data_IF_683343799260
#
_entry.id   IF_683343799260
#
_cell.length_a   1.000
_cell.length_b   1.000
_cell.length_c   1.000
_cell.angle_alpha   90.00
_cell.angle_beta   90.00
_cell.angle_gamma   90.00
#
_symmetry.space_group_name_H-M   'P 1'
#
loop_
_entity.id
_entity.type
_entity.pdbx_description
1 polymer ?
#
# COMPACT_ATOMS: atom_id res chain seq x y z
N UNK A 1 11.66 9.55 18.53
CA UNK A 1 11.21 9.67 17.26
C UNK A 1 9.80 8.80 16.86
N UNK A 2 8.99 9.20 16.40
CA UNK A 2 7.67 8.35 16.40
C UNK A 2 7.87 7.46 15.44
N UNK A 3 7.63 6.31 15.54
CA UNK A 3 7.82 5.38 13.86
C UNK A 3 6.66 6.24 12.83
N UNK A 4 7.08 5.92 11.14
CA UNK A 4 5.84 6.04 10.90
C UNK A 4 4.77 5.44 10.59
N UNK A 5 3.63 5.12 10.78
CA UNK A 5 2.50 4.51 10.72
C UNK A 5 2.13 4.33 9.17
N UNK A 6 2.61 4.49 8.34
CA UNK A 6 2.33 3.62 6.75
C UNK A 6 3.59 4.17 5.47
N UNK A 7 3.88 3.41 5.24
CA UNK A 7 4.78 2.93 4.57
C UNK A 7 4.54 3.02 2.99
N UNK A 8 4.96 3.80 1.82
CA UNK A 8 4.78 3.31 0.38
C UNK A 8 5.08 3.20 -0.17
N UNK A 9 5.68 2.38 -1.14
CA UNK A 9 6.57 2.57 -1.84
C UNK A 9 5.78 1.97 -3.47
N UNK A 10 6.31 3.27 -4.32
CA UNK A 10 5.13 3.30 -5.42
C UNK A 10 6.62 3.43 -6.44
N UNK A 11 6.13 2.54 -7.75
CA UNK A 11 7.42 2.69 -8.85
C UNK A 11 5.90 2.71 -9.99
N UNK A 12 6.31 2.56 -10.93
CA UNK A 12 5.82 2.83 -12.74
C UNK A 12 4.79 1.76 -13.03
N UNK A 13 4.72 0.62 -12.24
CA UNK A 13 5.02 -1.01 -12.73
C UNK A 13 3.43 -1.36 -10.99
N UNK A 14 3.71 -0.93 -10.04
CA UNK A 14 3.51 -1.45 -8.90
C UNK A 14 3.47 -0.42 -7.90
N UNK A 15 2.33 -0.46 -6.90
CA UNK A 15 2.69 0.44 -6.24
C UNK A 15 2.35 -0.56 -4.38
N UNK A 16 3.10 -0.79 -3.09
CA UNK A 16 2.83 -1.29 -2.08
C UNK A 16 2.90 -0.49 -1.06
N UNK A 17 1.68 -0.67 -0.32
CA UNK A 17 1.60 -0.36 0.67
C UNK A 17 1.73 -1.12 2.22
N UNK A 18 2.21 -0.51 3.29
CA UNK A 18 2.51 -1.54 4.22
C UNK A 18 2.29 -0.68 5.71
N UNK A 19 2.22 -0.94 6.82
CA UNK A 19 1.88 -0.98 8.01
C UNK A 19 3.46 -0.94 8.70
N UNK A 20 4.40 -1.84 7.49
CA UNK A 20 5.74 -2.15 8.51
C UNK A 20 6.63 -1.72 7.63
N UNK A 21 7.93 -1.04 7.64
CA UNK A 21 8.81 -0.73 7.45
C UNK A 21 9.47 -1.64 5.92
N UNK A 22 8.94 -1.29 4.81
CA UNK A 22 9.66 -1.49 3.59
C UNK A 22 10.67 -1.56 3.22
N UNK A 23 11.62 -2.39 2.89
CA UNK A 23 12.85 -2.47 2.87
C UNK A 23 13.15 -2.37 1.10
N UNK A 24 13.68 -1.37 0.74
CA UNK A 24 13.68 -1.00 -0.66
C UNK A 24 15.05 -1.65 -1.20
N UNK A 25 15.12 -2.52 -2.20
CA UNK A 25 16.80 -2.62 -3.13
C UNK A 25 16.95 -1.77 -4.15
N UNK A 26 17.70 -0.70 -3.54
CA UNK A 26 17.65 0.97 -4.70
C UNK A 26 16.73 1.56 -4.72
N UNK A 27 16.88 2.71 -5.50
CA UNK A 27 15.70 3.96 -5.17
C UNK A 27 16.24 5.49 -4.77
N UNK A 28 14.86 6.22 -4.72
CA UNK A 28 15.20 7.30 -4.01
C UNK A 28 14.15 7.35 -2.48
N UNK A 29 14.45 7.46 -1.57
CA UNK A 29 14.07 7.58 -0.32
C UNK A 29 13.28 9.34 -0.21
N UNK A 30 11.96 9.73 -0.95
CA UNK A 30 11.02 10.94 -0.61
C UNK A 30 10.40 10.70 0.94
N UNK A 31 10.68 11.17 1.73
CA UNK A 31 9.90 10.97 2.91
C UNK A 31 9.05 12.59 2.18
N UNK A 32 8.10 12.49 2.31
CA UNK A 32 6.84 13.56 2.72
C UNK A 32 6.78 14.26 4.29
N UNK A 33 6.21 15.39 3.43
CA UNK A 33 6.11 16.76 4.86
C UNK A 33 5.53 16.23 5.84
N UNK A 34 5.04 14.74 6.26
CA UNK A 34 4.27 14.99 6.86
C UNK A 34 4.54 13.47 7.88
N UNK A 35 5.15 13.57 8.90
CA UNK A 35 6.07 11.90 9.52
C UNK A 35 5.47 10.46 9.76
N UNK A 36 4.41 11.23 9.43
CA UNK A 36 3.13 9.32 9.67
C UNK A 36 3.13 8.98 8.33
N UNK A 37 3.58 9.00 7.06
CA UNK A 37 3.84 8.50 5.99
C UNK A 37 5.63 8.85 5.74
N UNK A 38 5.70 7.59 5.41
CA UNK A 38 6.77 7.26 4.45
C UNK A 38 6.90 6.70 3.06
N UNK A 39 6.70 7.78 2.10
CA UNK A 39 7.08 7.62 0.43
C UNK A 39 8.95 6.99 0.24
N UNK A 40 8.91 5.91 -0.55
CA UNK A 40 10.13 5.56 -0.74
C UNK A 40 9.50 5.44 -2.03
N UNK A 41 9.90 6.33 -3.30
CA UNK A 41 10.10 6.38 -4.85
C UNK A 41 11.06 5.11 -5.01
N UNK A 42 10.71 3.70 -5.43
CA UNK A 42 12.14 3.19 -5.92
C UNK A 42 11.82 2.77 -7.45
N UNK A 43 12.88 2.61 -7.96
CA UNK A 43 12.84 2.24 -9.17
C UNK A 43 12.72 1.07 -10.02
N UNK A 44 12.69 -0.32 -8.96
CA UNK A 44 12.49 -1.53 -9.05
C UNK A 44 12.00 -2.04 -7.71
N UNK A 45 10.28 -2.18 -7.46
CA UNK A 45 10.22 -2.79 -6.06
C UNK A 45 10.04 -4.29 -6.46
N UNK A 46 10.92 -5.00 -5.76
CA UNK A 46 11.00 -6.10 -5.70
C UNK A 46 10.13 -6.73 -4.96
N UNK A 47 8.94 -7.35 -5.32
CA UNK A 47 8.22 -7.58 -4.81
C UNK A 47 8.66 -9.53 -4.97
N UNK A 48 8.78 -10.11 -3.44
CA UNK A 48 9.16 -11.19 -3.60
C UNK A 48 8.56 -12.19 -4.87
N UNK A 49 9.09 -12.39 -5.43
CA UNK A 49 8.40 -13.30 -6.74
C UNK A 49 8.03 -14.98 -5.83
N UNK A 50 6.84 -15.80 -5.86
CA UNK A 50 6.64 -16.57 -5.53
C UNK A 50 7.06 -17.80 -6.05
N UNK A 51 8.15 -18.44 -5.15
CA UNK A 51 9.54 -18.89 -5.69
C UNK A 51 9.10 -19.90 -7.16
N UNK A 52 9.45 -19.79 -8.49
CA UNK A 52 8.69 -20.60 -9.03
C UNK A 52 9.30 -22.22 -8.58
N UNK A 53 8.35 -22.90 -9.05
CA UNK A 53 9.30 -24.49 -8.76
C UNK A 53 10.30 -24.58 -9.84
N UNK A 54 10.63 -23.52 -11.30
CA UNK A 54 11.50 -23.78 -12.10
C UNK A 54 13.03 -23.06 -11.30
N UNK A 55 12.83 -22.04 -10.11
CA UNK A 55 14.28 -21.73 -9.13
C UNK A 55 14.66 -23.11 -8.72
N UNK A 56 13.54 -23.87 -7.63
CA UNK A 56 13.89 -25.07 -7.04
C UNK A 56 14.45 -25.99 -7.80
N UNK A 57 13.87 -26.57 -9.21
CA UNK A 57 14.47 -27.02 -9.89
C UNK A 57 16.01 -26.95 -10.21
N UNK A 58 16.09 -25.88 -11.05
CA UNK A 58 17.47 -25.90 -11.61
C UNK A 58 18.94 -25.60 -10.16
N UNK A 59 18.36 -25.29 -9.12
CA UNK A 59 18.89 -25.96 -7.88
C UNK A 59 19.14 -27.17 -7.15
N UNK A 60 17.63 -28.23 -7.76
CA UNK A 60 17.94 -29.36 -7.64
C UNK A 60 19.00 -30.33 -8.59
N UNK A 61 18.65 -30.03 -9.96
CA UNK A 61 18.84 -30.57 -11.12
C UNK A 61 20.72 -30.46 -11.37
N UNK A 62 21.26 -29.31 -11.21
CA UNK A 62 22.86 -29.39 -11.05
C UNK A 62 23.44 -30.20 -10.44
N UNK A 63 23.22 -30.48 -9.43
CA UNK A 63 24.01 -31.52 -8.55
C UNK A 63 23.87 -32.81 -9.08
N UNK A 64 22.17 -32.98 -9.15
CA UNK A 64 22.45 -34.38 -9.41
C UNK A 64 22.78 -35.07 -11.14
N UNK A 65 22.75 -33.74 -11.98
CA UNK A 65 23.46 -34.05 -13.22
C UNK A 65 25.05 -34.00 -12.97
N UNK A 66 25.60 -33.19 -12.23
CA UNK A 66 26.96 -33.36 -12.06
C UNK A 66 27.55 -34.84 -10.96
N UNK A 67 26.74 -35.49 -10.28
CA UNK A 67 26.61 -36.36 -9.54
C UNK A 67 26.72 -37.98 -10.71
N UNK A 68 25.61 -37.59 -11.85
CA UNK A 68 26.09 -38.56 -12.69
C UNK A 68 26.67 -38.56 -14.17
N UNK A 69 26.94 -37.53 -14.48
CA UNK A 69 28.21 -37.28 -14.82
C UNK A 69 29.76 -37.61 -14.47
N UNK A 70 29.94 -37.64 -13.15
CA UNK A 70 31.07 -38.22 -12.52
C UNK A 70 30.85 -39.46 -12.00
N UNK A 71 29.51 -40.38 -12.42
CA UNK A 71 29.43 -41.59 -11.65
C UNK A 71 29.76 -42.77 -13.23
N UNK A 72 29.36 -41.74 -14.37
CA UNK A 72 29.98 -42.40 -15.88
C UNK A 72 31.18 -42.41 -16.31
N UNK A 73 32.29 -41.59 -15.61
CA UNK A 73 33.82 -41.48 -15.88
C UNK A 73 34.65 -42.57 -14.73
N UNK A 74 34.13 -43.20 -14.25
CA UNK A 74 34.82 -44.41 -13.51
C UNK A 74 35.67 -43.66 -12.14
N UNK A 75 35.21 -42.34 -11.66
CA UNK A 75 35.99 -41.79 -10.43
C UNK A 75 35.59 -42.35 -9.48
N UNK A 76 36.37 -42.67 -8.30
CA UNK A 76 36.27 -43.85 -7.49
C UNK A 76 35.22 -42.99 -6.79
N UNK A 77 34.59 -43.64 -5.98
CA UNK A 77 33.27 -43.16 -5.62
C UNK A 77 33.32 -42.08 -4.46
N UNK A 78 34.04 -42.14 -3.48
CA UNK A 78 34.12 -41.05 -2.22
C UNK A 78 34.70 -39.58 -2.72
N UNK A 79 35.05 -39.29 -4.09
CA UNK A 79 35.50 -38.31 -4.36
C UNK A 79 34.33 -37.25 -5.09
N UNK A 80 33.52 -38.40 -5.81
CA UNK A 80 31.81 -37.90 -6.42
C UNK A 80 31.10 -37.62 -5.20
N UNK A 81 31.08 -38.36 -3.90
CA UNK A 81 30.80 -38.34 -2.75
C UNK A 81 30.70 -36.69 -2.27
N UNK A 82 31.97 -36.95 -1.93
CA UNK A 82 32.41 -35.37 -1.11
C UNK A 82 32.03 -34.18 -2.30
N UNK A 83 32.27 -34.20 -3.62
CA UNK A 83 31.75 -33.17 -4.90
C UNK A 83 30.30 -32.39 -4.41
N UNK A 84 29.58 -33.66 -4.39
CA UNK A 84 28.18 -33.48 -3.95
C UNK A 84 27.82 -32.80 -2.96
N UNK A 85 28.68 -33.36 -1.61
CA UNK A 85 28.20 -33.29 -0.37
C UNK A 85 28.52 -31.38 0.05
N UNK A 86 29.91 -31.29 -0.62
CA UNK A 86 29.91 -29.69 -1.18
C UNK A 86 29.22 -28.68 -1.57
N UNK A 87 28.46 -29.41 -2.50
CA UNK A 87 27.64 -28.16 -3.77
C UNK A 87 26.47 -28.35 -3.08
N UNK A 88 26.15 -29.73 -2.02
CA UNK A 88 24.63 -29.90 -1.45
C UNK A 88 24.79 -28.39 0.12
N UNK A 89 25.65 -28.53 0.93
CA UNK A 89 26.04 -27.59 1.28
C UNK A 89 26.25 -26.23 1.21
N UNK A 90 27.27 -26.30 0.54
CA UNK A 90 26.91 -24.64 -0.48
C UNK A 90 25.89 -24.12 -0.53
N UNK A 91 24.93 -25.02 -1.56
CA UNK A 91 23.17 -24.71 -2.16
C UNK A 91 22.98 -24.11 -0.89
N UNK A 92 22.88 -25.26 0.46
CA UNK A 92 21.46 -25.30 1.39
C UNK A 92 21.99 -23.64 2.23
N UNK A 93 23.58 -23.75 2.83
CA UNK A 93 23.92 -22.53 2.93
C UNK A 93 23.70 -21.59 2.58
N UNK A 94 23.75 -20.79 1.01
CA UNK A 94 23.49 -19.84 0.59
C UNK A 94 21.71 -19.49 0.60
N UNK A 95 21.21 -21.10 0.32
CA UNK A 95 19.65 -20.46 0.30
C UNK A 95 19.49 -20.56 1.79
N UNK A 96 20.11 -20.79 2.65
CA UNK A 96 20.08 -20.70 4.67
C UNK A 96 20.24 -18.73 4.79
N UNK A 97 21.24 -18.54 4.18
CA UNK A 97 21.61 -17.12 4.25
C UNK A 97 20.59 -16.13 4.01
N UNK A 98 20.19 -16.47 2.81
CA UNK A 98 19.49 -15.78 1.76
C UNK A 98 17.85 -16.12 1.94
N UNK A 99 17.35 -16.87 2.89
CA UNK A 99 15.79 -17.22 3.67
C UNK A 99 15.88 -16.74 4.63
N UNK A 100 17.29 -16.51 5.96
CA UNK A 100 17.46 -15.60 6.47
C UNK A 100 17.52 -13.70 6.03
N UNK A 101 17.65 -13.64 4.86
CA UNK A 101 17.50 -12.26 4.75
C UNK A 101 16.25 -12.29 4.42
N UNK A 102 15.49 -12.79 3.54
CA UNK A 102 13.87 -12.49 3.56
C UNK A 102 13.22 -12.93 4.38
N UNK A 103 11.98 -11.64 4.67
CA UNK A 103 11.27 -11.71 5.95
C UNK A 103 10.63 -12.86 6.07
N UNK A 104 10.16 -13.42 7.17
CA UNK A 104 9.26 -14.52 7.18
C UNK A 104 7.61 -13.52 6.40
N UNK A 105 6.96 -14.91 5.66
CA UNK A 105 6.02 -14.85 5.07
C UNK A 105 5.07 -14.29 5.20
N UNK A 106 5.01 -14.01 7.25
CA UNK A 106 3.90 -13.43 7.92
C UNK A 106 4.06 -11.77 7.56
N UNK A 107 5.03 -11.27 7.66
CA UNK A 107 5.42 -9.95 7.67
C UNK A 107 4.93 -9.03 5.63
N UNK A 108 5.31 -10.37 5.47
CA UNK A 108 4.38 -10.10 3.66
C UNK A 108 3.09 -10.02 3.41
N UNK A 109 2.35 -10.46 4.81
CA UNK A 109 0.49 -10.50 4.86
C UNK A 109 0.10 -9.28 5.29
N UNK A 110 1.16 -8.65 5.70
CA UNK A 110 0.78 -7.34 6.19
C UNK A 110 0.99 -5.75 4.86
N UNK A 111 1.50 -6.49 3.60
CA UNK A 111 1.53 -5.49 2.50
C UNK A 111 0.48 -5.56 0.99
N UNK A 112 -0.13 -4.22 0.99
CA UNK A 112 -1.20 -4.42 0.18
C UNK A 112 -0.11 -4.18 -1.14
N UNK A 113 -0.65 -4.35 -1.96
CA UNK A 113 0.06 -4.40 -3.50
C UNK A 113 -0.73 -4.07 -4.51
N UNK A 114 -1.07 -3.00 -4.91
CA UNK A 114 -1.49 -2.62 -6.59
C UNK A 114 -0.94 -3.04 -7.52
N UNK A 115 -0.94 -3.53 -8.52
CA UNK A 115 -0.68 -3.37 -9.80
C UNK A 115 -1.25 -2.72 -10.92
N UNK A 116 -2.44 -2.69 -11.02
CA UNK A 116 -3.35 -2.03 -12.05
C UNK A 116 -3.14 -0.79 -11.53
N UNK A 117 -2.69 0.06 -13.07
CA UNK A 117 -2.68 1.52 -13.41
C UNK A 117 -4.13 2.02 -12.87
N UNK A 118 -5.46 1.73 -13.24
CA UNK A 118 -6.76 2.45 -12.61
C UNK A 118 -6.27 2.72 -10.36
N UNK A 119 -5.88 1.53 -10.48
CA UNK A 119 -5.77 1.64 -8.53
C UNK A 119 -5.10 2.78 -8.31
N UNK A 120 -3.48 2.26 -8.61
CA UNK A 120 -2.24 2.85 -8.67
C UNK A 120 -2.53 4.05 -8.53
N UNK A 121 -3.61 4.96 -9.89
CA UNK A 121 -3.74 6.51 -10.13
C UNK A 121 -4.41 6.85 -9.48
N UNK A 122 -5.79 6.09 -8.70
CA UNK A 122 -6.63 6.56 -7.38
C UNK A 122 -6.33 6.49 -6.30
N UNK A 123 -4.58 5.66 -5.73
CA UNK A 123 -4.35 6.03 -4.71
C UNK A 123 -2.83 7.25 -5.21
N UNK A 124 -2.75 7.02 -6.13
CA UNK A 124 -1.55 8.43 -6.02
C UNK A 124 -2.33 9.93 -5.78
N UNK A 125 -3.91 9.73 -5.93
CA UNK A 125 -4.95 10.68 -6.07
C UNK A 125 -5.31 10.98 -4.65
N UNK A 126 -5.20 10.38 -3.94
CA UNK A 126 -5.83 10.33 -2.70
C UNK A 126 -4.08 10.71 -1.46
N UNK A 127 -2.75 10.12 -1.89
CA UNK A 127 -1.81 10.98 -1.55
C UNK A 127 -1.60 12.46 -1.54
N UNK A 128 -2.02 12.64 -3.11
CA UNK A 128 -2.16 14.31 -2.88
C UNK A 128 -2.83 14.96 -2.37
N UNK A 129 -4.04 14.60 -2.12
CA UNK A 129 -5.27 15.47 -1.36
C UNK A 129 -4.84 14.89 0.31
N UNK A 130 -4.34 13.44 0.57
CA UNK A 130 -3.10 13.90 1.89
C UNK A 130 -1.97 14.96 2.08
N UNK A 131 -1.60 15.01 1.20
CA UNK A 131 -0.57 16.04 0.91
C UNK A 131 -1.16 17.30 1.81
N UNK A 132 -2.63 18.13 0.54
CA UNK A 132 -2.85 18.71 0.98
C UNK A 132 -3.52 19.13 1.97
N UNK A 133 -4.09 18.54 2.49
CA UNK A 133 -4.64 18.46 3.89
C UNK A 133 -3.48 18.43 4.89
N UNK A 134 -2.31 17.79 4.83
CA UNK A 134 -1.15 17.99 6.02
C UNK A 134 -0.70 19.92 5.57
N UNK A 135 -0.76 20.09 3.98
CA UNK A 135 -0.11 21.45 4.37
C UNK A 135 -1.22 22.56 5.31
N UNK A 136 -2.42 22.20 5.38
CA UNK A 136 -3.40 23.29 5.68
C UNK A 136 -2.87 23.33 7.31
N UNK A 137 -2.60 21.66 7.59
CA UNK A 137 -2.43 21.92 9.41
C UNK A 137 -1.53 22.93 10.75
N UNK A 138 -0.58 23.95 10.11
CA UNK A 138 0.07 25.02 10.75
C UNK A 138 -1.27 25.90 10.50
N UNK A 139 -1.97 25.93 9.99
CA UNK A 139 -2.78 26.93 10.10
C UNK A 139 -4.31 26.20 10.90
N UNK A 140 -4.11 24.99 11.40
CA UNK A 140 -5.20 24.42 12.06
C UNK A 140 -5.18 24.02 13.61
N UNK A 141 -3.40 23.95 13.52
CA UNK A 141 -2.50 23.63 14.89
C UNK A 141 -3.89 24.29 16.09
N UNK A 142 -3.99 25.09 16.46
CA UNK A 142 -5.27 25.55 17.62
C UNK A 142 -6.35 24.50 17.91
N UNK A 143 -6.52 24.16 16.72
CA UNK A 143 -7.93 23.83 16.53
C UNK A 143 -8.09 22.14 16.44
N UNK A 144 -7.38 21.37 16.22
CA UNK A 144 -6.98 19.99 15.62
C UNK A 144 -5.53 19.12 16.67
N UNK A 145 -5.62 17.92 16.75
CA UNK A 145 -4.40 17.70 17.63
C UNK A 145 -3.97 16.93 16.34
N UNK A 146 -3.11 17.57 15.66
CA UNK A 146 -2.44 17.54 14.41
C UNK A 146 -1.99 15.78 14.40
N UNK A 147 -0.80 15.32 15.69
CA UNK A 147 -0.69 14.08 15.75
C UNK A 147 -2.10 12.54 15.90
N UNK A 148 -3.34 13.05 16.75
CA UNK A 148 -4.28 12.16 16.11
C UNK A 148 -4.69 12.15 15.18
N UNK A 149 -4.83 13.68 14.28
CA UNK A 149 -5.34 13.70 12.77
C UNK A 149 -4.36 12.73 11.57
N UNK A 150 -3.24 13.04 11.78
CA UNK A 150 -1.86 11.90 11.13
C UNK A 150 -2.57 10.97 11.50
N UNK A 151 -3.09 10.48 12.50
CA UNK A 151 -2.78 8.62 12.68
C UNK A 151 -3.91 8.63 11.72
N UNK A 152 -5.31 9.27 12.24
CA UNK A 152 -6.58 8.99 11.31
C UNK A 152 -6.45 9.20 10.04
N UNK A 153 -5.42 9.96 9.07
CA UNK A 153 -5.07 9.68 8.21
C UNK A 153 -4.65 8.55 7.34
N UNK A 154 -3.37 8.37 7.98
CA UNK A 154 -2.71 6.89 7.94
C UNK A 154 -3.81 6.23 7.67
N UNK A 155 -4.50 5.52 8.46
CA UNK A 155 -5.49 4.48 8.75
C UNK A 155 -6.48 4.27 7.32
N UNK A 156 -6.73 6.15 7.44
CA UNK A 156 -7.57 6.10 5.95
C UNK A 156 -7.42 5.69 5.18
N UNK A 157 -6.14 6.15 4.41
CA UNK A 157 -5.21 5.46 3.57
C UNK A 157 -4.97 4.34 3.38
N UNK A 158 -4.57 3.62 4.55
CA UNK A 158 -4.22 1.93 4.63
C UNK A 158 -6.00 1.31 3.98
N UNK A 159 -7.11 1.69 4.52
CA UNK A 159 -8.32 0.74 4.20
C UNK A 159 -8.69 1.19 3.09
N UNK A 160 -8.60 2.58 2.26
CA UNK A 160 -8.27 2.81 1.02
C UNK A 160 -7.69 1.60 -0.01
N UNK A 161 -6.36 1.95 0.37
CA UNK A 161 -5.50 0.81 -0.38
C UNK A 161 -5.81 -0.50 -0.21
N UNK A 162 -6.24 -1.55 0.68
CA UNK A 162 -7.16 -2.48 0.90
C UNK A 162 -8.43 -2.35 -0.20
N UNK A 163 -9.22 -1.58 -0.09
CA UNK A 163 -10.49 -1.68 -0.81
C UNK A 163 -9.86 -1.29 -2.15
N UNK A 164 -8.90 -1.13 -2.57
CA UNK A 164 -8.49 -0.55 -4.18
C UNK A 164 -7.88 -2.04 -4.13
N UNK A 165 -7.30 -2.72 -3.82
CA UNK A 165 -6.88 -3.85 -4.08
C UNK A 165 -8.03 -5.10 -3.79
N UNK A 166 -8.92 -5.08 -2.97
CA UNK A 166 -9.94 -5.69 -3.27
C UNK A 166 -11.26 -5.93 -4.50
N UNK A 167 -10.57 -4.61 -4.97
CA UNK A 167 -11.37 -3.97 -6.33
C UNK A 167 -10.92 -4.61 -7.52
N UNK A 168 -9.13 -4.48 -7.88
CA UNK A 168 -8.23 -5.05 -7.89
C UNK A 168 -8.79 -6.67 -8.50
N UNK A 169 -8.58 -7.51 -7.35
CA UNK A 169 -8.88 -8.67 -6.99
C UNK A 169 -10.29 -9.44 -7.75
N UNK A 170 -11.05 -8.33 -7.54
CA UNK A 170 -12.54 -8.77 -7.63
C UNK A 170 -13.06 -9.02 -9.03
N UNK A 171 -12.01 -7.38 -10.00
CA UNK A 171 -12.05 -7.21 -11.36
C UNK A 171 -11.09 -8.91 -12.11
N UNK A 172 -10.12 -9.17 -11.73
CA UNK A 172 -9.41 -10.45 -11.76
C UNK A 172 -9.98 -11.74 -12.01
N UNK A 173 -10.85 -12.09 -11.17
CA UNK A 173 -11.44 -12.78 -11.02
C UNK A 173 -12.91 -12.81 -12.15
N UNK A 174 -13.61 -11.24 -12.19
CA UNK A 174 -14.42 -11.26 -13.05
C UNK A 174 -13.77 -11.51 -14.58
N UNK A 175 -12.71 -11.28 -15.19
CA UNK A 175 -11.99 -11.54 -16.39
C UNK A 175 -11.59 -13.24 -16.33
N UNK A 176 -11.22 -13.61 -15.35
CA UNK A 176 -10.61 -15.13 -15.45
C UNK A 176 -11.85 -16.30 -15.20
N UNK A 177 -13.18 -14.99 -14.88
CA UNK A 177 -14.47 -15.92 -14.93
C UNK A 177 -15.39 -16.12 -16.86
N UNK A 178 -14.55 -14.95 -17.43
CA UNK A 178 -14.94 -14.62 -18.57
C UNK A 178 -13.96 -15.44 -19.77
N UNK A 179 -12.65 -15.69 -19.37
CA UNK A 179 -11.54 -16.39 -20.11
C UNK A 179 -11.67 -17.73 -20.36
N UNK A 180 -12.19 -18.75 -18.63
CA UNK A 180 -12.24 -19.55 -18.93
C UNK A 180 -13.75 -20.23 -19.49
N UNK A 181 -14.28 -21.10 -20.85
CA UNK A 181 -14.69 -21.69 -21.44
C UNK A 181 -15.91 -22.35 -20.21
N UNK A 182 -16.93 -22.73 -20.47
CA UNK A 182 -17.91 -23.12 -19.57
C UNK A 182 -17.43 -24.79 -19.97
N UNK A 183 -16.46 -25.61 -19.30
CA UNK A 183 -16.40 -26.38 -19.48
C UNK A 183 -16.75 -27.27 -17.88
N UNK A 184 -16.66 -26.75 -16.76
CA UNK A 184 -17.31 -26.83 -15.49
C UNK A 184 -19.31 -27.13 -15.23
N UNK A 185 -19.60 -27.79 -14.55
CA UNK A 185 -20.28 -28.28 -14.22
C UNK A 185 -20.78 -27.16 -12.79
N UNK A 186 -21.10 -26.08 -12.89
CA UNK A 186 -21.71 -25.09 -12.36
C UNK A 186 -23.45 -24.71 -12.68
N UNK A 187 -24.26 -25.03 -12.11
CA UNK A 187 -25.50 -25.05 -12.26
C UNK A 187 -25.73 -23.88 -12.44
N UNK A 188 -25.49 -22.28 -12.01
CA UNK A 188 -25.94 -21.14 -12.82
C UNK A 188 -24.49 -20.14 -12.81
N UNK A 189 -24.20 -19.99 -13.71
CA UNK A 189 -23.59 -18.94 -14.30
C UNK A 189 -23.88 -17.40 -14.22
N UNK A 190 -25.26 -17.18 -14.34
CA UNK A 190 -26.20 -16.25 -13.91
C UNK A 190 -25.91 -15.42 -12.89
N UNK A 191 -26.13 -16.56 -11.66
CA UNK A 191 -26.28 -15.90 -10.63
C UNK A 191 -24.83 -15.40 -9.97
N UNK A 192 -23.54 -16.11 -10.71
CA UNK A 192 -22.20 -15.98 -10.03
C UNK A 192 -21.64 -14.33 -11.13
N UNK A 193 -22.63 -14.16 -12.00
CA UNK A 193 -22.30 -12.79 -12.67
C UNK A 193 -22.37 -11.85 -12.35
N UNK A 194 -24.11 -11.97 -11.69
CA UNK A 194 -24.55 -10.66 -10.83
C UNK A 194 -24.07 -10.29 -9.52
N UNK A 195 -23.63 -11.52 -8.96
CA UNK A 195 -22.85 -11.52 -7.68
C UNK A 195 -21.64 -10.83 -7.83
N UNK A 196 -20.70 -11.23 -8.50
CA UNK A 196 -19.19 -10.20 -8.80
C UNK A 196 -19.68 -8.34 -9.41
N UNK A 197 -20.98 -8.79 -10.48
CA UNK A 197 -20.65 -6.74 -10.47
C UNK A 197 -21.16 -6.32 -9.72
N UNK A 198 -22.59 -6.73 -8.29
CA UNK A 198 -22.66 -6.27 -7.62
C UNK A 198 -21.79 -5.93 -6.37
N UNK A 199 -20.73 -6.89 -5.94
CA UNK A 199 -19.50 -6.76 -5.44
C UNK A 199 -18.36 -5.53 -6.20
N UNK A 200 -18.21 -5.35 -7.46
CA UNK A 200 -17.61 -4.43 -8.10
C UNK A 200 -18.03 -3.01 -8.09
N UNK A 201 -19.39 -3.09 -8.25
CA UNK A 201 -20.35 -1.74 -7.71
C UNK A 201 -20.58 -0.80 -6.53
N UNK A 202 -20.64 -1.91 -5.36
CA UNK A 202 -20.25 -1.51 -4.22
C UNK A 202 -18.68 -1.14 -3.77
N UNK A 203 -17.60 -1.85 -4.81
CA UNK A 203 -16.40 -1.42 -4.19
C UNK A 203 -16.30 0.02 -4.75
N UNK A 204 -16.54 0.35 -6.34
CA UNK A 204 -16.46 1.11 -7.05
C UNK A 204 -17.29 2.68 -6.27
N UNK A 205 -18.41 2.22 -5.62
CA UNK A 205 -19.43 3.19 -4.83
C UNK A 205 -18.27 3.69 -3.53
N UNK A 206 -17.59 2.57 -2.68
CA UNK A 206 -17.00 2.69 -1.67
C UNK A 206 -15.58 3.63 -1.95
N UNK A 207 -14.87 3.49 -2.92
CA UNK A 207 -13.94 3.90 -3.18
C UNK A 207 -13.97 5.68 -3.84
N UNK A 208 -15.43 5.73 -4.60
CA UNK A 208 -15.62 7.20 -4.91
C UNK A 208 -16.59 8.14 -3.48
N UNK A 209 -16.58 7.29 -2.91
CA UNK A 209 -17.35 8.02 -1.66
C UNK A 209 -16.01 8.78 -0.57
N UNK A 210 -15.07 7.54 -0.95
CA UNK A 210 -13.74 8.00 0.49
C UNK A 210 -13.35 9.09 -0.57
N UNK A 211 -13.10 8.90 -1.55
CA UNK A 211 -12.06 10.16 -2.34
C UNK A 211 -12.55 11.62 -2.39
N UNK A 212 -14.31 11.33 -2.12
CA UNK A 212 -14.53 12.45 -2.30
C UNK A 212 -14.66 13.38 -0.74
N UNK A 213 -15.03 12.44 0.38
CA UNK A 213 -14.70 12.57 1.22
C UNK A 213 -13.79 13.66 1.96
N UNK A 214 -11.82 12.72 1.38
CA UNK A 214 -10.43 13.57 1.19
C UNK A 214 -10.70 14.56 0.52
N UNK A 215 -10.83 14.41 -0.76
CA UNK A 215 -10.86 16.40 -1.36
C UNK A 215 -11.62 16.41 -0.68
N UNK A 216 -12.67 16.94 -0.31
CA UNK A 216 -13.49 17.83 0.25
C UNK A 216 -13.06 18.53 1.90
N UNK A 217 -12.34 17.12 2.84
CA UNK A 217 -10.98 17.68 3.94
C UNK A 217 -10.42 18.34 3.16
N UNK A 218 -9.78 18.42 1.85
CA UNK A 218 -8.18 19.33 1.41
C UNK A 218 -9.16 20.52 0.85
N UNK A 219 -10.34 20.38 0.35
CA UNK A 219 -10.61 21.54 -0.17
C UNK A 219 -11.23 22.58 1.19
N UNK A 220 -11.38 22.21 1.82
CA UNK A 220 -12.00 23.18 3.04
C UNK A 220 -10.24 23.53 4.18
N UNK A 221 -9.45 22.73 4.26
CA UNK A 221 -8.16 22.78 4.52
C UNK A 221 -7.47 24.08 4.28
N UNK A 222 -7.78 24.08 2.25
CA UNK A 222 -7.24 25.21 1.97
C UNK A 222 -7.87 26.33 2.09
N UNK A 223 -9.19 27.01 2.02
CA UNK A 223 -9.46 27.84 1.67
C UNK A 223 -9.79 28.44 3.01
N UNK A 224 -9.61 27.43 4.32
CA UNK A 224 -9.38 28.04 5.81
C UNK A 224 -7.82 28.32 5.60
N UNK A 225 -6.95 28.03 5.15
CA UNK A 225 -5.41 28.49 5.12
C UNK A 225 -5.08 30.12 4.44
N UNK A 226 -5.67 29.89 3.28
CA UNK A 226 -5.76 30.87 2.38
C UNK A 226 -6.90 32.19 3.45
N UNK A 227 -7.92 31.92 3.66
CA UNK A 227 -8.40 32.93 4.65
C UNK A 227 -7.75 33.11 5.48
N UNK A 228 -7.12 32.33 6.82
CA UNK A 228 -6.09 33.03 7.72
C UNK A 228 -4.94 33.52 7.37
N UNK A 229 -4.23 33.67 6.04
CA UNK A 229 -3.35 34.37 5.63
C UNK A 229 -3.59 35.90 5.07
N UNK A 230 -4.85 35.68 4.41
CA UNK A 230 -5.81 36.78 3.74
C UNK A 230 -6.13 38.10 5.31
N UNK A 231 -6.31 37.16 6.43
CA UNK A 231 -6.64 37.49 7.81
C UNK A 231 -5.37 38.13 8.61
N UNK A 232 -4.09 37.54 7.95
CA UNK A 232 -2.98 38.28 8.91
C UNK A 232 -1.97 39.03 7.80
N UNK A 233 -2.32 39.18 6.39
CA UNK A 233 -2.32 40.21 5.88
C UNK A 233 -3.56 41.79 6.61
N UNK A 234 -4.66 41.25 6.65
CA UNK A 234 -5.40 42.92 6.86
C UNK A 234 -5.14 43.04 8.05
N UNK A 235 -5.00 42.35 8.99
CA UNK A 235 -5.23 42.80 10.39
C UNK A 235 -3.86 43.78 10.62
N UNK A 236 -2.78 43.69 10.04
CA UNK A 236 -2.36 44.38 9.57
C UNK A 236 -2.58 46.83 9.64
N UNK A 237 -3.97 46.63 9.23
CA UNK A 237 -4.93 47.99 8.70
C UNK A 237 -6.29 47.82 9.57
N UNK A 238 -6.86 46.83 10.05
CA UNK A 238 -7.98 46.86 10.78
C UNK A 238 -8.29 46.10 11.81
N UNK A 239 -8.34 46.39 13.21
CA UNK A 239 -8.64 45.47 14.41
C UNK A 239 -9.73 44.81 14.70
N UNK A 240 -10.60 44.83 14.01
CA UNK A 240 -12.50 44.37 14.38
C UNK A 240 -13.59 44.41 13.33
N UNK A 241 -12.82 42.46 12.91
CA UNK A 241 -13.47 41.56 12.01
C UNK A 241 -13.79 40.43 12.62
N UNK A 242 -15.06 40.19 12.80
CA UNK A 242 -15.68 38.59 13.03
C UNK A 242 -14.98 37.58 12.47
N UNK A 243 -14.85 36.70 13.41
CA UNK A 243 -13.76 35.39 12.95
C UNK A 243 -14.78 34.09 11.89
N UNK A 244 -14.05 33.83 11.49
CA UNK A 244 -14.39 32.98 9.99
C UNK A 244 -14.43 31.61 10.26
N UNK A 245 -16.16 31.34 10.36
CA UNK A 245 -16.50 29.73 11.20
C UNK A 245 -15.44 28.72 10.58
N UNK A 246 -15.19 28.55 12.22
CA UNK A 246 -14.25 26.95 12.31
C UNK A 246 -14.92 25.97 12.01
N UNK A 247 -16.28 25.67 12.37
CA UNK A 247 -17.39 24.66 12.05
C UNK A 247 -17.25 24.14 10.43
N UNK A 248 -17.05 24.85 9.37
CA UNK A 248 -16.74 24.15 8.20
C UNK A 248 -15.95 23.29 7.58
N UNK A 249 -15.38 23.40 8.82
CA UNK A 249 -13.61 22.89 8.63
C UNK A 249 -13.42 21.75 9.38
N UNK A 250 -13.97 21.95 10.53
CA UNK A 250 -14.31 20.65 11.63
C UNK A 250 -15.24 20.08 10.43
N UNK A 251 -16.48 20.53 10.62
CA UNK A 251 -17.46 19.56 9.61
C UNK A 251 -16.58 18.49 8.67
N UNK A 252 -15.71 18.76 7.29
CA UNK A 252 -15.35 18.49 6.86
C UNK A 252 -13.91 17.42 7.38
N UNK A 253 -13.57 17.46 8.67
CA UNK A 253 -12.36 16.78 9.16
C UNK A 253 -13.89 15.32 9.91
N UNK A 254 -14.70 16.01 10.75
CA UNK A 254 -15.91 14.78 10.85
C UNK A 254 -16.48 13.70 9.95
N UNK A 255 -16.36 14.29 8.96
CA UNK A 255 -17.19 13.88 7.51
C UNK A 255 -15.38 12.81 7.10
N UNK A 256 -14.40 13.14 7.17
CA UNK A 256 -13.35 12.08 7.08
C UNK A 256 -13.71 11.06 7.95
N UNK A 257 -13.68 11.21 9.11
CA UNK A 257 -13.78 10.41 10.43
C UNK A 257 -14.92 9.65 10.03
N UNK A 258 -15.83 9.51 10.03
CA UNK A 258 -17.20 9.10 9.52
C UNK A 258 -17.29 8.29 8.17
N UNK A 259 -16.28 8.51 7.77
CA UNK A 259 -16.34 7.67 6.18
C UNK A 259 -14.87 6.76 6.60
N UNK A 260 -14.17 7.12 8.01
CA UNK A 260 -13.58 6.06 8.39
C UNK A 260 -14.02 4.87 8.82
N UNK A 261 -15.06 4.80 9.43
CA UNK A 261 -16.21 4.22 10.42
C UNK A 261 -15.83 4.22 11.75
N UNK A 262 -15.21 5.47 12.43
CA UNK A 262 -14.59 5.84 13.36
C UNK A 262 -15.91 6.88 13.91
N UNK A 263 -17.32 6.25 14.78
CA UNK A 263 -18.38 7.04 15.15
C UNK A 263 -18.27 7.61 16.34
N UNK A 264 -17.06 7.19 17.20
CA UNK A 264 -16.74 7.60 18.89
C UNK A 264 -15.56 8.58 18.27
N UNK A 265 -14.75 9.03 17.74
CA UNK A 265 -13.46 9.95 17.29
C UNK A 265 -14.13 11.38 17.28
N UNK A 266 -14.19 12.46 18.35
CA UNK A 266 -14.46 13.75 18.39
C UNK A 266 -13.22 14.09 18.47
N UNK A 267 -12.67 14.98 17.26
CA UNK A 267 -11.54 15.34 17.16
C UNK A 267 -11.09 16.76 18.09
N UNK A 268 -11.98 16.83 18.58
CA UNK A 268 -12.13 18.79 18.92
C UNK A 268 -12.16 18.48 20.35
N UNK A 269 -10.62 19.61 20.74
CA UNK A 269 -10.11 19.61 22.02
C UNK A 269 -11.51 20.84 22.71
N UNK A 270 -12.05 19.68 24.00
CA UNK A 270 -13.14 20.84 25.09
C UNK A 270 -11.64 21.92 25.28
#
# INVERSE_FOLDING_TARGET
>A
MPAALLHVASDTTVTVVSRHRLRTTGGRVTRRRWPAVLETTSTVPEAAAPHSLWAAAIITLGPVATAFGLALTGTPWPLSAAAAAIVFTTATWYLLVHRRRLPPAQDAAAAITLTEHRERAAFAKALTHADEISASWPALTPLIDVPHVERLLAEFLWHLAGILSAREDARRSATAFMLTTPASADPDPKSRRAAVTRRLSALDADVARRLTALSGAAEAGRIYSHRRNFDRTTRSVTPDRPEGRPEAVLAAYRALATAHGDTRADPIHN
#
